data_IF_089079395918
#
_entry.id   IF_089079395918
#
_cell.length_a   1.000
_cell.length_b   1.000
_cell.length_c   1.000
_cell.angle_alpha   90.00
_cell.angle_beta   90.00
_cell.angle_gamma   90.00
#
_symmetry.space_group_name_H-M   'P 1'
#
loop_
_entity.id
_entity.type
_entity.pdbx_description
1 polymer ?
#
# COMPACT_ATOMS: atom_id res chain seq x y z
N UNK A 1 0.74 8.65 -30.72
CA UNK A 1 0.15 8.16 -29.06
C UNK A 1 0.51 9.24 -28.02
N UNK A 2 0.02 10.11 -27.47
CA UNK A 2 0.04 11.10 -26.39
C UNK A 2 -0.55 10.07 -25.61
N UNK A 3 -0.34 9.42 -24.55
CA UNK A 3 -0.90 8.53 -23.17
C UNK A 3 -0.85 9.71 -22.15
N UNK A 4 -2.25 10.03 -22.07
CA UNK A 4 -2.78 11.07 -21.09
C UNK A 4 -2.72 10.13 -19.86
N UNK A 5 -1.54 10.42 -18.70
CA UNK A 5 -1.19 9.80 -17.70
C UNK A 5 -2.24 10.30 -16.47
N UNK A 6 -3.36 10.36 -16.82
CA UNK A 6 -4.13 11.38 -16.02
C UNK A 6 -4.10 10.74 -14.21
N UNK A 7 -3.52 11.54 -13.17
CA UNK A 7 -3.54 10.12 -12.10
C UNK A 7 -4.85 9.87 -11.73
N UNK A 8 -4.75 9.08 -11.34
CA UNK A 8 -6.86 8.04 -10.80
C UNK A 8 -6.55 9.02 -9.50
N UNK A 9 -7.19 9.69 -9.34
CA UNK A 9 -7.77 10.12 -8.05
C UNK A 9 -8.00 8.58 -6.76
N UNK A 10 -7.28 8.99 -5.48
CA UNK A 10 -7.22 7.91 -4.43
C UNK A 10 -8.45 7.93 -4.59
N UNK A 11 -9.59 8.33 -4.35
CA UNK A 11 -10.66 7.83 -3.88
C UNK A 11 -11.63 7.09 -5.02
N UNK A 12 -11.21 7.32 -6.38
CA UNK A 12 -11.84 6.66 -6.98
C UNK A 12 -10.97 4.64 -7.51
N UNK A 13 -10.06 5.53 -6.81
CA UNK A 13 -9.26 3.61 -6.43
C UNK A 13 -10.23 3.02 -5.57
N UNK A 14 -10.15 3.26 -4.40
CA UNK A 14 -11.15 2.55 -3.16
C UNK A 14 -12.59 2.45 -3.60
N UNK A 15 -12.93 3.34 -4.59
CA UNK A 15 -14.57 2.94 -4.68
C UNK A 15 -14.84 1.57 -6.03
N UNK A 16 -13.76 1.34 -6.78
CA UNK A 16 -13.30 0.34 -7.06
C UNK A 16 -13.39 -1.11 -6.62
N UNK A 17 -13.15 -0.66 -5.32
CA UNK A 17 -13.05 -2.25 -4.91
C UNK A 17 -14.76 -2.41 -4.12
N UNK A 18 -14.31 -3.43 -3.75
CA UNK A 18 -15.46 -4.47 -3.37
C UNK A 18 -15.91 -3.66 -2.06
N UNK A 19 -17.07 -3.84 -1.61
CA UNK A 19 -17.54 -3.47 -0.30
C UNK A 19 -16.55 -3.98 0.72
N UNK A 20 -16.37 -5.51 0.52
CA UNK A 20 -15.57 -6.32 1.74
C UNK A 20 -14.32 -5.83 1.32
N UNK A 21 -13.88 -5.54 0.22
CA UNK A 21 -11.75 -5.12 0.06
C UNK A 21 -11.84 -3.23 0.15
N UNK A 22 -13.00 -2.94 0.64
CA UNK A 22 -12.55 -1.28 0.95
C UNK A 22 -12.85 -1.44 2.48
N UNK A 23 -13.43 -2.38 3.35
CA UNK A 23 -13.40 -2.61 4.23
C UNK A 23 -12.02 -2.90 5.00
N UNK A 24 -11.41 -4.05 4.34
CA UNK A 24 -9.93 -4.23 4.32
C UNK A 24 -9.00 -3.22 4.45
N UNK A 25 -9.49 -2.48 3.27
CA UNK A 25 -8.49 -1.66 3.20
C UNK A 25 -8.50 -0.56 4.02
N UNK A 26 -9.55 0.03 4.74
CA UNK A 26 -9.46 0.76 5.73
C UNK A 26 -8.72 0.06 7.16
N UNK A 27 -8.87 -1.04 7.51
CA UNK A 27 -8.45 -1.74 8.65
C UNK A 27 -6.86 -1.95 8.37
N UNK A 28 -6.47 -2.17 7.21
CA UNK A 28 -5.29 -2.50 6.76
C UNK A 28 -4.41 -0.67 7.14
N UNK A 29 -5.23 0.49 6.54
CA UNK A 29 -4.93 1.76 6.97
C UNK A 29 -4.53 2.22 8.26
N UNK A 30 -5.36 1.56 9.02
CA UNK A 30 -5.85 1.94 10.39
C UNK A 30 -4.56 1.18 11.38
N UNK A 31 -4.03 -0.15 10.98
CA UNK A 31 -3.21 -0.62 11.77
C UNK A 31 -2.26 0.05 11.22
N UNK A 32 -1.83 0.29 10.27
CA UNK A 32 -0.19 1.45 9.61
C UNK A 32 -0.09 2.66 10.16
N UNK A 33 -1.62 3.33 10.33
CA UNK A 33 -1.49 4.54 11.27
C UNK A 33 -1.15 4.40 12.48
N UNK A 34 -1.47 3.23 13.32
CA UNK A 34 -1.11 3.01 14.81
C UNK A 34 0.09 2.62 14.93
N UNK A 35 0.77 1.56 14.14
CA UNK A 35 2.19 1.41 14.13
C UNK A 35 2.92 3.01 13.57
N UNK A 36 2.62 3.61 12.80
CA UNK A 36 3.54 4.93 12.41
C UNK A 36 3.53 5.26 13.55
N UNK A 37 2.19 5.77 14.65
CA UNK A 37 2.35 6.68 15.13
C UNK A 37 3.00 6.30 16.72
N UNK A 38 2.86 4.67 17.11
CA UNK A 38 3.91 4.07 18.16
C UNK A 38 5.34 4.63 17.75
N UNK A 39 5.72 4.39 16.57
CA UNK A 39 7.00 4.51 16.24
C UNK A 39 7.63 5.72 17.05
N UNK A 40 7.14 6.96 17.28
CA UNK A 40 7.68 7.99 17.56
C UNK A 40 7.32 8.20 18.94
N UNK A 41 6.41 7.46 19.97
CA UNK A 41 6.24 7.03 21.14
C UNK A 41 7.29 6.37 21.64
N UNK A 42 7.53 5.29 20.66
CA UNK A 42 8.94 4.11 21.02
C UNK A 42 9.94 4.64 21.36
N UNK A 43 10.41 5.97 20.23
CA UNK A 43 11.54 6.48 20.13
C UNK A 43 12.09 7.30 21.28
N UNK A 44 11.14 8.08 21.32
CA UNK A 44 10.64 8.75 22.51
C UNK A 44 11.16 8.31 24.08
N UNK A 45 10.45 7.60 24.45
CA UNK A 45 10.52 6.16 25.17
C UNK A 45 12.34 5.40 25.22
N UNK A 46 13.00 5.70 24.67
CA UNK A 46 14.45 5.38 24.19
C UNK A 46 14.19 3.89 23.96
N UNK A 47 13.56 3.43 23.24
CA UNK A 47 13.39 2.05 22.54
C UNK A 47 13.45 1.99 21.62
N UNK A 48 14.68 2.27 21.01
CA UNK A 48 14.64 2.30 19.15
C UNK A 48 14.79 0.90 18.93
N UNK A 49 14.47 -0.34 19.33
CA UNK A 49 14.25 -2.05 18.98
C UNK A 49 13.25 -1.56 18.61
N UNK A 50 12.38 -1.28 19.25
CA UNK A 50 10.73 -1.82 19.17
C UNK A 50 10.47 -1.20 18.42
N UNK A 51 10.82 0.51 18.27
CA UNK A 51 10.42 1.55 17.36
C UNK A 51 10.77 1.05 15.67
N UNK A 52 11.90 0.38 15.49
CA UNK A 52 11.93 -0.28 13.96
C UNK A 52 11.48 -0.92 14.09
N UNK A 53 11.09 -2.30 14.95
CA UNK A 53 9.69 -3.40 14.59
C UNK A 53 8.51 -2.83 14.48
N UNK A 54 8.03 -1.85 14.72
CA UNK A 54 6.81 -1.29 14.51
C UNK A 54 7.30 -0.28 13.15
N UNK A 55 7.64 0.03 13.04
CA UNK A 55 8.69 0.64 11.62
C UNK A 55 8.10 -0.13 10.22
N UNK A 56 8.66 -1.52 10.65
CA UNK A 56 8.69 -2.63 9.50
C UNK A 56 7.23 -3.10 9.32
N UNK A 57 6.36 -3.04 10.76
CA UNK A 57 5.36 -4.00 10.79
C UNK A 57 4.36 -2.39 9.85
N UNK A 58 4.51 -0.92 9.87
CA UNK A 58 3.75 0.18 9.32
C UNK A 58 3.99 -0.11 7.87
N UNK A 59 5.18 -0.59 7.62
CA UNK A 59 5.97 -0.73 6.14
C UNK A 59 5.03 -1.93 5.19
N UNK A 60 5.24 -2.71 6.21
CA UNK A 60 4.16 -4.11 5.29
C UNK A 60 2.74 -3.63 5.47
N UNK A 61 1.92 -3.05 6.64
CA UNK A 61 0.86 -2.89 6.24
C UNK A 61 0.63 -2.02 5.22
N UNK A 62 1.33 -1.00 5.04
CA UNK A 62 1.29 0.19 3.76
C UNK A 62 1.38 -0.98 1.99
N UNK A 63 1.92 -1.91 2.25
CA UNK A 63 2.66 -2.74 1.15
C UNK A 63 1.61 -3.63 1.02
N UNK A 64 0.90 -4.04 2.03
CA UNK A 64 -0.23 -5.11 2.01
C UNK A 64 -1.60 -4.04 1.41
N UNK A 65 -1.65 -2.93 2.02
CA UNK A 65 -2.93 -2.07 0.86
C UNK A 65 -2.34 -1.69 -0.65
N UNK A 66 -1.32 -0.96 -0.71
CA UNK A 66 -1.12 -0.89 -1.98
C UNK A 66 -1.21 -2.44 -3.09
N UNK A 67 -0.80 -3.51 -2.51
CA UNK A 67 -1.45 -5.09 -3.09
C UNK A 67 -2.62 -4.64 -3.20
N UNK A 68 -3.54 -4.61 -2.41
CA UNK A 68 -4.95 -4.96 -2.17
C UNK A 68 -5.48 -3.98 -3.50
N UNK A 69 -5.12 -2.53 -3.31
CA UNK A 69 -5.43 -1.80 -3.63
C UNK A 69 -5.13 -1.83 -5.94
N UNK A 70 -3.96 -2.31 -6.23
CA UNK A 70 -3.31 -2.18 -7.15
C UNK A 70 -4.34 -3.70 -8.23
N UNK A 71 -4.02 -4.77 -7.19
CA UNK A 71 -4.95 -5.94 -7.56
C UNK A 71 -6.46 -6.02 -8.10
N UNK A 72 -6.88 -5.04 -7.38
CA UNK A 72 -8.32 -4.51 -7.87
C UNK A 72 -8.48 -4.02 -9.44
N UNK A 73 -7.13 -2.62 -9.33
CA UNK A 73 -6.78 -1.82 -10.89
C UNK A 73 -6.50 -3.21 -11.33
N UNK A 74 -5.84 -4.10 -11.66
CA UNK A 74 -5.86 -4.65 -12.83
C UNK A 74 -6.89 -5.69 -12.96
N UNK A 75 -7.91 -5.98 -12.59
CA UNK A 75 -8.65 -6.91 -12.81
C UNK A 75 -9.74 -5.67 -13.49
N UNK A 76 -9.95 -4.42 -13.08
CA UNK A 76 -11.16 -3.54 -13.77
C UNK A 76 -9.97 -2.35 -14.87
N UNK A 77 -8.97 -2.23 -14.60
CA UNK A 77 -8.16 -1.06 -15.17
C UNK A 77 -7.82 -1.45 -16.88
N UNK A 78 -6.97 -0.17 -17.41
CA UNK A 78 -6.66 -0.22 -18.53
C UNK A 78 -4.85 -1.03 -18.47
N UNK A 79 -4.91 -1.92 -19.18
CA UNK A 79 -3.80 -3.12 -19.13
C UNK A 79 -2.48 -2.57 -18.49
N UNK A 80 -1.94 -1.63 -19.26
CA UNK A 80 -1.09 -1.23 -18.99
C UNK A 80 -0.29 -0.69 -17.55
N UNK A 81 -0.66 -0.39 -16.43
CA UNK A 81 -0.41 -0.31 -14.87
C UNK A 81 -0.65 -1.88 -14.66
N UNK A 82 -1.07 -2.64 -14.95
CA UNK A 82 -1.30 -3.81 -14.47
C UNK A 82 0.40 -4.62 -14.98
N UNK A 83 0.93 -4.24 -16.04
CA UNK A 83 2.44 -4.40 -16.65
C UNK A 83 2.97 -4.16 -15.92
N UNK A 84 3.24 -2.49 -15.65
CA UNK A 84 4.27 -1.95 -14.44
C UNK A 84 4.41 -2.66 -13.45
N UNK A 85 2.90 -3.05 -12.71
CA UNK A 85 3.22 -3.76 -10.99
C UNK A 85 3.99 -4.91 -11.30
N UNK A 86 3.37 -5.36 -12.50
CA UNK A 86 3.94 -7.09 -12.66
C UNK A 86 5.72 -6.97 -13.06
N UNK A 87 5.91 -5.73 -13.68
CA UNK A 87 7.29 -5.32 -13.57
C UNK A 87 8.13 -4.97 -12.40
N UNK A 88 7.45 -4.66 -11.85
CA UNK A 88 8.21 -4.32 -10.81
C UNK A 88 8.06 -5.36 -9.59
N UNK A 89 6.99 -6.51 -9.51
CA UNK A 89 7.37 -7.62 -8.98
C UNK A 89 8.13 -8.39 -9.05
N UNK A 90 7.97 -9.14 -10.64
CA UNK A 90 9.20 -9.57 -11.37
C UNK A 90 10.62 -9.02 -11.28
N UNK A 91 10.45 -7.53 -11.00
CA UNK A 91 11.70 -6.74 -10.78
C UNK A 91 12.57 -7.19 -9.57
N UNK A 92 12.14 -8.24 -8.77
CA UNK A 92 12.95 -8.75 -7.88
C UNK A 92 13.82 -9.49 -8.29
N UNK A 93 14.82 -8.80 -8.94
CA UNK A 93 16.03 -9.69 -9.50
C UNK A 93 16.94 -9.52 -8.25
N UNK A 94 17.25 -11.21 -7.95
CA UNK A 94 18.53 -11.43 -7.29
C UNK A 94 19.54 -10.40 -8.18
N UNK A 95 19.78 -9.39 -6.82
CA UNK A 95 21.28 -9.01 -6.47
C UNK A 95 21.71 -9.48 -4.98
#
# INVERSE_FOLDING_TARGET
MTHDFTPVPAKDLVERLSPTLQAAALNLHSQFRTFFLTVRDRRAAGQPGVARSHARQADARLRDLEDLVMAAFHVEGPEIEAQNWERRKGGKVRS
#
